data_IF_067266363154
#
_entry.id   IF_067266363154
#
_cell.length_a   1.000
_cell.length_b   1.000
_cell.length_c   1.000
_cell.angle_alpha   90.00
_cell.angle_beta   90.00
_cell.angle_gamma   90.00
#
_symmetry.space_group_name_H-M   'P 1'
#
loop_
_entity.id
_entity.type
_entity.pdbx_description
1 polymer ?
#
# COMPACT_ATOMS: atom_id res chain seq x y z
N UNK A 1 -15.08 17.92 -10.14
CA UNK A 1 -13.73 17.41 -10.16
C UNK A 1 -13.65 16.56 -8.96
N UNK A 2 -13.23 15.36 -9.32
CA UNK A 2 -12.85 14.14 -7.91
C UNK A 2 -11.36 14.39 -7.50
N UNK A 3 -11.55 14.28 -6.28
CA UNK A 3 -10.45 13.89 -5.31
C UNK A 3 -10.08 12.81 -5.28
N UNK A 4 -8.52 13.00 -6.69
CA UNK A 4 -7.83 11.45 -6.21
C UNK A 4 -7.30 10.81 -5.12
N UNK A 5 -7.52 9.50 -5.36
CA UNK A 5 -7.10 8.75 -3.49
C UNK A 5 -6.26 7.54 -4.43
N UNK A 6 -5.70 7.20 -3.08
CA UNK A 6 -4.82 6.20 -2.87
C UNK A 6 -4.94 5.01 -1.83
N UNK A 7 -5.07 3.98 -2.21
CA UNK A 7 -5.04 2.89 -1.04
C UNK A 7 -4.01 1.93 -1.11
N UNK A 8 -3.68 1.33 0.30
CA UNK A 8 -2.42 0.52 0.17
C UNK A 8 -2.49 -1.00 1.17
N UNK A 9 -2.62 -2.00 0.92
CA UNK A 9 -2.85 -2.86 2.04
C UNK A 9 -1.70 -3.82 2.12
N UNK A 10 -1.22 -4.36 3.25
CA UNK A 10 0.37 -4.89 3.20
C UNK A 10 0.31 -6.30 3.36
N UNK A 11 -0.72 -7.25 2.45
CA UNK A 11 -0.65 -8.82 2.64
C UNK A 11 -2.07 -9.15 3.55
N UNK A 12 -2.86 -9.79 2.73
CA UNK A 12 -3.74 -10.34 3.30
C UNK A 12 -3.25 -11.71 3.98
N UNK A 13 -4.08 -11.88 5.23
CA UNK A 13 -3.77 -13.39 5.66
C UNK A 13 -2.88 -13.91 6.71
N UNK A 14 -1.51 -13.14 6.40
CA UNK A 14 -0.03 -13.38 7.19
C UNK A 14 -0.15 -12.97 8.19
N UNK A 15 -1.06 -11.91 9.08
CA UNK A 15 -0.62 -11.19 9.99
C UNK A 15 -1.57 -11.33 11.13
N UNK A 16 -1.68 -12.09 12.26
CA UNK A 16 -2.46 -12.12 13.29
C UNK A 16 -2.30 -11.42 14.71
N UNK A 17 -3.49 -10.51 14.96
CA UNK A 17 -3.18 -9.42 16.04
C UNK A 17 -3.07 -10.35 17.25
N UNK A 18 -3.54 -11.03 17.71
CA UNK A 18 -3.06 -11.91 18.65
C UNK A 18 -1.23 -12.60 19.13
N UNK A 19 -0.54 -12.84 17.82
CA UNK A 19 0.64 -12.97 17.86
C UNK A 19 1.71 -11.34 17.95
N UNK A 20 0.65 -9.99 17.77
CA UNK A 20 2.28 -9.03 17.49
C UNK A 20 2.14 -8.79 18.92
N UNK A 21 3.32 -7.99 19.00
CA UNK A 21 3.76 -6.72 20.30
C UNK A 21 2.90 -6.18 19.68
N UNK A 22 2.91 -4.67 20.78
CA UNK A 22 2.28 -3.61 20.31
C UNK A 22 3.69 -2.85 19.68
N UNK A 23 4.92 -3.22 19.66
CA UNK A 23 6.03 -2.51 18.99
C UNK A 23 6.02 -3.16 17.53
N UNK A 24 5.81 -4.56 17.49
CA UNK A 24 5.43 -4.84 16.02
C UNK A 24 4.33 -4.07 15.07
N UNK A 25 2.91 -3.86 15.66
CA UNK A 25 1.74 -2.89 15.29
C UNK A 25 2.54 -1.85 14.87
N UNK A 26 2.94 -1.32 15.81
CA UNK A 26 3.52 0.60 15.84
C UNK A 26 4.28 0.29 14.66
N UNK A 27 5.39 -0.48 14.42
CA UNK A 27 6.34 -0.30 13.00
C UNK A 27 5.70 -0.96 12.02
N UNK A 28 5.04 -1.68 11.72
CA UNK A 28 3.82 -2.37 10.75
C UNK A 28 2.75 -0.85 10.62
N UNK A 29 1.86 0.19 11.45
CA UNK A 29 1.84 1.21 11.04
C UNK A 29 2.73 2.40 10.24
N UNK A 30 3.70 2.81 11.11
CA UNK A 30 4.37 3.44 10.65
C UNK A 30 5.26 3.54 9.55
N UNK A 31 5.72 2.22 8.62
CA UNK A 31 5.59 1.71 7.52
C UNK A 31 4.54 2.21 6.55
N UNK A 32 3.15 1.57 7.22
CA UNK A 32 2.25 1.68 5.88
C UNK A 32 2.31 3.53 5.84
N UNK A 33 2.03 3.75 6.96
CA UNK A 33 1.68 5.38 6.84
C UNK A 33 2.77 6.46 5.93
N UNK A 34 4.07 5.87 6.34
CA UNK A 34 4.98 6.63 5.49
C UNK A 34 5.12 6.10 3.67
N UNK A 35 4.21 4.83 3.26
CA UNK A 35 4.05 4.43 2.27
C UNK A 35 2.96 5.04 1.50
N UNK A 36 1.65 5.67 2.62
CA UNK A 36 0.86 6.15 1.59
C UNK A 36 1.04 7.69 1.37
N UNK A 37 1.81 8.30 2.58
CA UNK A 37 2.07 9.75 2.51
C UNK A 37 2.73 9.63 0.90
N UNK A 38 3.92 9.00 0.70
CA UNK A 38 4.51 9.03 -0.39
C UNK A 38 3.74 9.02 -1.88
N UNK A 39 2.94 8.35 -1.63
CA UNK A 39 2.01 8.30 -2.85
C UNK A 39 0.87 9.25 -2.64
N UNK A 40 0.53 9.60 -1.79
CA UNK A 40 -0.17 10.87 -1.90
C UNK A 40 0.04 11.92 -2.79
N UNK A 41 1.84 12.07 -1.97
CA UNK A 41 2.53 13.55 -2.42
C UNK A 41 3.01 12.85 -3.93
N UNK A 42 3.09 11.57 -5.22
CA UNK A 42 2.73 11.51 -5.69
C UNK A 42 2.01 11.76 -6.83
N UNK A 43 0.84 11.40 -6.20
CA UNK A 43 -0.66 11.31 -6.89
C UNK A 43 -1.03 12.79 -7.14
N UNK A 44 -0.73 13.53 -6.35
CA UNK A 44 -0.60 15.35 -6.17
C UNK A 44 0.33 15.78 -7.79
N UNK A 45 1.37 15.28 -7.72
CA UNK A 45 2.20 15.52 -8.31
C UNK A 45 1.96 15.06 -10.11
N UNK A 46 1.47 14.53 -9.99
CA UNK A 46 0.85 13.34 -11.20
C UNK A 46 1.70 12.39 -11.71
N UNK A 47 2.68 11.74 -10.94
CA UNK A 47 4.00 11.30 -11.02
C UNK A 47 3.37 9.62 -10.96
N UNK A 48 2.39 9.41 -10.56
CA UNK A 48 1.60 8.22 -9.83
C UNK A 48 1.73 6.74 -10.86
N UNK A 49 1.76 7.37 -12.16
CA UNK A 49 1.69 6.25 -13.57
C UNK A 49 2.95 5.17 -13.44
N UNK A 50 3.36 5.10 -12.70
CA UNK A 50 4.04 3.70 -12.30
C UNK A 50 4.57 3.40 -11.15
N UNK A 51 3.95 3.87 -10.13
CA UNK A 51 4.23 3.50 -8.72
C UNK A 51 3.32 2.02 -8.41
N UNK A 52 4.67 0.88 -8.58
CA UNK A 52 3.90 -0.52 -8.49
C UNK A 52 5.18 -0.76 -7.05
N UNK A 53 4.78 -0.25 -5.75
CA UNK A 53 5.68 -0.69 -4.65
C UNK A 53 5.37 -2.76 -4.45
N UNK A 54 5.62 -3.56 -5.70
CA UNK A 54 5.99 -4.39 -5.54
C UNK A 54 6.76 -5.18 -4.63
N UNK A 55 5.41 -5.96 -3.88
CA UNK A 55 5.98 -6.88 -2.20
C UNK A 55 7.45 -7.82 -2.44
N UNK A 56 8.52 -7.73 -1.75
CA UNK A 56 9.88 -7.84 -1.90
C UNK A 56 9.65 -10.04 -1.72
N UNK A 57 8.42 -10.12 -1.80
CA UNK A 57 7.83 -11.77 -1.12
C UNK A 57 6.75 -12.12 -2.12
N UNK A 58 6.22 -11.85 -3.60
CA UNK A 58 5.55 -12.51 -4.01
C UNK A 58 6.04 -13.90 -5.21
N UNK A 59 6.37 -14.64 -4.35
CA UNK A 59 6.98 -16.22 -5.18
C UNK A 59 5.77 -17.13 -5.85
N UNK A 60 4.65 -16.88 -5.63
CA UNK A 60 4.19 -17.67 -6.50
C UNK A 60 3.12 -17.21 -7.80
N UNK A 61 3.32 -16.02 -7.93
CA UNK A 61 2.76 -15.94 -9.00
C UNK A 61 0.90 -15.52 -9.55
N UNK A 62 0.55 -15.28 -8.28
CA UNK A 62 -0.89 -14.94 -8.24
C UNK A 62 -1.37 -13.47 -8.48
N UNK A 63 -0.98 -13.09 -9.58
CA UNK A 63 -1.73 -11.81 -10.08
C UNK A 63 -1.61 -10.69 -9.04
N UNK A 64 -0.84 -9.59 -9.15
CA UNK A 64 -0.82 -8.00 -9.07
C UNK A 64 -1.91 -7.50 -9.93
N UNK A 65 -3.03 -7.65 -10.03
CA UNK A 65 -3.39 -6.97 -11.08
C UNK A 65 -3.36 -5.47 -10.47
N UNK A 66 -3.17 -4.54 -11.45
CA UNK A 66 -2.78 -2.99 -10.97
C UNK A 66 -3.78 -2.56 -11.15
N UNK A 67 -4.70 -2.60 -10.08
CA UNK A 67 -5.74 -1.81 -9.70
C UNK A 67 -6.10 -0.13 -9.82
N UNK A 68 -6.36 -0.13 -12.11
CA UNK A 68 -6.58 1.30 -12.18
C UNK A 68 -7.39 2.40 -11.22
N UNK A 69 -6.49 3.07 -10.71
CA UNK A 69 -7.26 4.25 -10.24
C UNK A 69 -8.16 5.00 -11.08
N UNK A 70 -9.58 4.79 -10.41
CA UNK A 70 -11.00 5.16 -10.80
C UNK A 70 -10.62 6.61 -10.37
N UNK A 71 -10.82 7.70 -11.24
CA UNK A 71 -11.27 8.99 -10.51
C UNK A 71 -13.17 8.81 -10.82
N UNK A 72 -13.23 8.93 -9.60
CA UNK A 72 -14.83 9.33 -9.70
C UNK A 72 -15.07 11.01 -9.81
#
# INVERSE_FOLDING_TARGET
>A
MGKAVIAIHGGAGAISRAQMSLQQELRYIEALSAIVETGQKMLVAGEWTAFCFQCAGCGDGSGASAGRVSTV
#
